data_IF_921567926406
#
_entry.id   IF_921567926406
#
_cell.length_a   1.000
_cell.length_b   1.000
_cell.length_c   1.000
_cell.angle_alpha   90.00
_cell.angle_beta   90.00
_cell.angle_gamma   90.00
#
_symmetry.space_group_name_H-M   'P 1'
#
loop_
_entity.id
_entity.type
_entity.pdbx_description
1 polymer ?
#
# COMPACT_ATOMS: atom_id res chain seq x y z
N UNK A 1 -6.93 56.65 -11.30
CA UNK A 1 -7.67 55.94 -12.73
C UNK A 1 -7.14 54.66 -11.69
N UNK A 2 -8.70 54.07 -11.50
CA UNK A 2 -9.08 52.70 -10.48
C UNK A 2 -8.91 51.48 -11.78
N UNK A 3 -7.64 50.85 -11.47
CA UNK A 3 -7.72 49.40 -12.23
C UNK A 3 -8.69 48.53 -11.77
N UNK A 4 -9.74 48.17 -12.82
CA UNK A 4 -10.93 47.20 -12.33
C UNK A 4 -10.08 45.43 -12.13
N UNK A 5 -10.10 44.74 -10.67
CA UNK A 5 -9.82 43.90 -10.77
C UNK A 5 -10.80 42.80 -11.57
N UNK A 6 -10.30 42.15 -12.17
CA UNK A 6 -10.99 40.91 -13.10
C UNK A 6 -11.87 40.28 -12.18
N UNK A 7 -12.83 39.89 -13.25
CA UNK A 7 -14.11 39.29 -12.01
C UNK A 7 -13.58 37.80 -12.62
N UNK A 8 -12.83 37.02 -11.74
CA UNK A 8 -13.09 35.68 -11.47
C UNK A 8 -14.33 34.72 -11.94
N UNK A 9 -14.65 34.04 -12.72
CA UNK A 9 -15.74 33.54 -12.82
C UNK A 9 -16.37 32.55 -11.60
N UNK A 10 -17.63 32.95 -11.65
CA UNK A 10 -18.00 31.92 -10.13
C UNK A 10 -17.92 30.63 -9.95
N UNK A 11 -17.77 29.93 -10.85
CA UNK A 11 -17.12 27.98 -11.00
C UNK A 11 -15.58 28.19 -11.10
N UNK A 12 -14.71 28.81 -11.28
CA UNK A 12 -13.28 28.54 -11.37
C UNK A 12 -12.53 28.28 -9.58
N UNK A 13 -13.60 28.90 -8.52
CA UNK A 13 -12.73 28.78 -7.34
C UNK A 13 -13.01 27.40 -6.64
N UNK A 14 -14.56 26.45 -7.25
CA UNK A 14 -14.73 24.90 -7.32
C UNK A 14 -13.86 24.10 -7.92
N UNK A 15 -13.57 24.41 -8.82
CA UNK A 15 -12.94 23.46 -9.79
C UNK A 15 -11.38 23.22 -9.15
N UNK A 16 -10.83 24.85 -8.91
CA UNK A 16 -9.17 24.41 -9.00
C UNK A 16 -9.35 23.97 -7.31
N UNK A 17 -9.88 24.23 -6.00
CA UNK A 17 -9.82 22.85 -5.12
C UNK A 17 -10.10 21.97 -4.65
N UNK A 18 -10.95 21.57 -5.96
CA UNK A 18 -11.42 19.91 -5.85
C UNK A 18 -10.21 19.35 -6.70
N UNK A 19 -9.69 19.69 -7.62
CA UNK A 19 -8.32 19.44 -8.72
C UNK A 19 -6.83 19.81 -7.60
N UNK A 20 -6.94 20.69 -6.97
CA UNK A 20 -5.63 20.68 -6.45
C UNK A 20 -5.89 19.64 -4.93
N UNK A 21 -6.94 20.08 -3.92
CA UNK A 21 -6.96 18.52 -3.12
C UNK A 21 -6.81 17.30 -4.04
N UNK A 22 -7.36 16.63 -5.30
CA UNK A 22 -7.53 15.48 -5.57
C UNK A 22 -5.87 15.63 -6.31
N UNK A 23 -4.95 16.41 -6.75
CA UNK A 23 -3.75 16.46 -6.72
C UNK A 23 -2.51 16.44 -6.25
N UNK A 24 -2.55 16.90 -4.86
CA UNK A 24 -2.10 17.11 -4.14
C UNK A 24 -1.54 16.26 -3.05
N UNK A 25 -2.11 14.54 -3.08
CA UNK A 25 -1.41 13.38 -2.91
C UNK A 25 -0.53 13.34 -3.74
N UNK A 26 -0.95 13.38 -4.90
CA UNK A 26 0.26 12.50 -6.09
C UNK A 26 1.55 13.39 -6.08
N UNK A 27 1.04 15.22 -6.13
CA UNK A 27 2.01 15.97 -6.35
C UNK A 27 2.78 15.49 -4.95
N UNK A 28 2.52 15.24 -3.74
CA UNK A 28 3.25 14.83 -2.41
C UNK A 28 4.22 13.53 -3.20
N UNK A 29 3.33 12.76 -3.43
CA UNK A 29 3.76 11.36 -3.90
C UNK A 29 5.03 11.83 -5.25
N UNK A 30 4.28 12.79 -6.68
CA UNK A 30 5.55 12.87 -7.10
C UNK A 30 6.57 13.79 -6.61
N UNK A 31 6.67 14.49 -5.52
CA UNK A 31 7.71 15.43 -5.04
C UNK A 31 8.45 14.17 -4.13
N UNK A 32 8.06 13.31 -3.43
CA UNK A 32 8.55 12.31 -2.89
C UNK A 32 9.59 11.08 -4.55
N UNK A 33 9.08 11.36 -5.47
CA UNK A 33 8.98 10.07 -6.51
C UNK A 33 10.50 10.92 -7.25
N UNK A 34 10.36 12.36 -7.20
CA UNK A 34 11.24 13.31 -7.64
C UNK A 34 12.54 13.25 -7.09
N UNK A 35 12.26 13.09 -5.62
CA UNK A 35 12.97 13.23 -4.85
C UNK A 35 14.34 12.01 -5.07
N UNK A 36 13.44 10.78 -5.32
CA UNK A 36 14.11 9.60 -5.68
C UNK A 36 14.67 9.23 -7.28
N UNK A 37 13.95 10.27 -7.81
CA UNK A 37 14.56 10.59 -9.51
C UNK A 37 15.99 11.62 -9.70
N UNK A 38 15.66 12.38 -8.99
CA UNK A 38 17.52 13.19 -9.23
C UNK A 38 18.04 13.23 -8.02
N UNK A 39 18.03 12.58 -7.16
CA UNK A 39 19.36 11.86 -6.10
C UNK A 39 19.92 11.27 -7.00
N UNK A 40 21.35 11.15 -7.12
CA UNK A 40 22.90 10.83 -7.61
C UNK A 40 22.01 9.06 -6.60
N UNK A 41 21.99 8.38 -7.37
CA UNK A 41 21.90 6.47 -6.92
C UNK A 41 22.97 6.20 -7.18
N UNK A 42 23.63 5.39 -5.84
CA UNK A 42 23.38 5.59 -4.57
C UNK A 42 23.83 6.73 -3.67
N UNK A 43 22.65 7.47 -2.87
CA UNK A 43 23.47 8.01 -1.55
C UNK A 43 23.89 7.47 -0.75
N UNK A 44 24.83 6.83 -0.67
CA UNK A 44 25.29 6.27 0.86
C UNK A 44 26.18 6.97 1.43
N UNK A 45 26.77 8.12 0.74
CA UNK A 45 27.40 9.49 1.33
C UNK A 45 26.17 10.40 2.09
N UNK A 46 25.10 10.09 2.62
CA UNK A 46 24.00 11.28 3.38
C UNK A 46 24.49 11.08 4.61
N UNK A 47 24.20 11.83 5.58
CA UNK A 47 24.10 11.94 6.74
C UNK A 47 23.14 10.94 7.54
N UNK A 48 23.25 10.06 8.05
CA UNK A 48 23.03 9.13 8.81
C UNK A 48 21.18 9.60 9.19
N UNK A 49 21.25 10.46 9.89
CA UNK A 49 19.94 10.74 10.26
C UNK A 49 18.61 11.40 8.77
N UNK A 50 19.59 11.95 7.77
CA UNK A 50 18.38 11.91 6.87
C UNK A 50 18.41 10.21 6.15
N UNK A 51 19.43 9.41 6.17
CA UNK A 51 18.46 7.87 5.99
C UNK A 51 17.54 6.85 6.92
N UNK A 52 17.87 7.84 7.99
CA UNK A 52 16.78 6.91 8.84
C UNK A 52 15.22 8.30 8.30
N UNK A 53 15.34 9.42 7.92
CA UNK A 53 13.90 9.72 7.65
C UNK A 53 14.02 9.33 6.33
N UNK A 54 14.51 9.06 5.64
CA UNK A 54 14.18 8.36 4.28
C UNK A 54 13.53 7.19 4.51
N UNK A 55 14.24 6.51 5.10
CA UNK A 55 13.63 4.70 5.27
C UNK A 55 12.09 5.23 6.02
N UNK A 56 11.75 5.88 7.41
CA UNK A 56 10.72 6.22 7.72
C UNK A 56 9.97 6.69 6.89
N UNK A 57 9.93 7.46 5.70
CA UNK A 57 9.40 8.18 4.63
C UNK A 57 8.47 6.63 3.86
N UNK A 58 9.48 6.62 3.50
CA UNK A 58 9.66 5.30 2.32
C UNK A 58 7.86 3.79 3.31
N UNK A 59 8.97 3.19 5.00
CA UNK A 59 8.21 2.32 5.26
C UNK A 59 6.64 3.26 5.40
N UNK A 60 6.58 4.84 6.24
CA UNK A 60 5.35 4.73 6.00
C UNK A 60 4.23 5.12 4.29
N UNK A 61 5.02 5.51 3.76
CA UNK A 61 4.58 5.29 2.24
C UNK A 61 4.03 4.24 1.62
N UNK A 62 4.83 3.19 1.82
CA UNK A 62 4.59 2.01 1.63
C UNK A 62 3.09 1.50 2.27
N UNK A 63 3.41 2.13 3.14
CA UNK A 63 1.99 1.58 4.03
C UNK A 63 0.50 1.94 3.84
N UNK A 64 1.10 3.84 3.52
CA UNK A 64 -0.46 4.82 3.65
C UNK A 64 -0.85 4.51 2.37
N UNK A 65 -0.04 4.45 1.23
CA UNK A 65 -0.37 4.58 0.00
C UNK A 65 -1.39 3.88 -0.71
N UNK A 66 -1.69 2.46 -0.45
CA UNK A 66 -3.13 1.30 -0.84
C UNK A 66 -4.28 2.42 -0.11
N UNK A 67 -3.82 2.87 1.37
CA UNK A 67 -5.30 3.26 1.35
C UNK A 67 -5.72 4.80 1.08
N UNK A 68 -4.54 5.44 0.72
CA UNK A 68 -5.13 6.65 -0.36
C UNK A 68 -5.61 6.38 -1.67
N UNK A 69 -5.84 5.08 -2.21
CA UNK A 69 -6.66 5.03 -3.99
C UNK A 69 -7.84 4.50 -3.47
N UNK A 70 -8.70 4.56 -2.19
CA UNK A 70 -9.97 4.58 -2.11
C UNK A 70 -10.78 5.85 -2.45
N UNK A 71 -9.96 6.84 -2.01
CA UNK A 71 -10.63 8.58 -2.57
C UNK A 71 -10.23 8.64 -3.80
N UNK A 72 -9.07 7.92 -4.83
CA UNK A 72 -9.07 8.33 -5.84
C UNK A 72 -9.82 7.65 -6.49
N UNK A 73 -10.31 6.37 -6.15
CA UNK A 73 -11.54 5.70 -7.19
C UNK A 73 -13.04 6.18 -6.63
N UNK A 74 -12.95 7.26 -5.72
CA UNK A 74 -14.49 7.81 -5.42
C UNK A 74 -13.71 9.70 -6.51
N UNK A 75 -12.88 9.68 -6.87
CA UNK A 75 -12.63 10.64 -7.51
C UNK A 75 -12.86 10.67 -9.06
N UNK A 76 -11.99 9.73 -9.30
CA UNK A 76 -12.57 9.13 -10.68
C UNK A 76 -14.11 8.82 -11.23
N UNK A 77 -14.63 8.03 -10.18
CA UNK A 77 -16.05 7.97 -10.56
C UNK A 77 -16.65 9.14 -10.56
N UNK A 78 -16.55 10.23 -9.76
CA UNK A 78 -16.88 11.46 -9.87
C UNK A 78 -16.43 12.20 -11.49
N UNK A 79 -15.51 11.94 -11.23
CA UNK A 79 -14.73 13.06 -12.82
C UNK A 79 -15.03 12.07 -14.04
N UNK A 80 -15.10 10.50 -13.78
CA UNK A 80 -15.24 10.33 -15.96
C UNK A 80 -16.34 9.60 -15.58
N UNK A 81 -17.28 9.24 -14.67
CA UNK A 81 -18.77 8.31 -14.46
C UNK A 81 -18.70 7.38 -14.69
N UNK A 82 -19.88 6.29 -15.30
CA UNK A 82 -19.64 4.82 -15.40
C UNK A 82 -19.51 4.80 -16.20
N UNK A 83 -17.83 4.67 -17.00
CA UNK A 83 -17.39 4.32 -18.50
C UNK A 83 -16.56 3.36 -18.37
N UNK A 84 -16.08 2.30 -19.18
CA UNK A 84 -15.32 1.85 -19.31
C UNK A 84 -14.22 1.92 -19.21
N UNK A 85 -13.87 3.29 -19.28
CA UNK A 85 -12.49 4.13 -19.16
C UNK A 85 -12.32 4.76 -17.98
N UNK A 86 -13.52 5.03 -17.00
CA UNK A 86 -13.10 5.04 -16.33
C UNK A 86 -13.01 3.81 -15.11
N UNK A 87 -13.22 2.70 -15.54
CA UNK A 87 -12.77 1.56 -15.21
C UNK A 87 -11.50 0.94 -15.51
N UNK A 88 -10.86 1.21 -16.60
CA UNK A 88 -9.43 0.98 -17.27
C UNK A 88 -8.31 2.13 -16.91
N UNK A 89 -8.87 2.94 -16.53
CA UNK A 89 -8.04 4.21 -15.35
C UNK A 89 -8.15 3.83 -13.84
N UNK A 90 -8.86 3.64 -13.60
CA UNK A 90 -9.13 2.74 -11.77
C UNK A 90 -8.10 1.64 -11.63
N UNK A 91 -7.59 0.79 -13.17
CA UNK A 91 -6.84 -0.67 -13.26
C UNK A 91 -5.27 0.58 -13.29
N UNK A 92 -5.41 0.64 -14.17
CA UNK A 92 -4.07 1.69 -14.79
C UNK A 92 -3.30 2.28 -13.29
N UNK A 93 -4.47 3.04 -12.75
CA UNK A 93 -3.79 3.93 -11.71
C UNK A 93 -3.24 3.35 -10.21
N UNK A 94 -3.76 2.18 -10.17
CA UNK A 94 -3.75 0.68 -9.35
C UNK A 94 -2.76 -0.07 -9.22
N UNK A 95 -3.07 0.04 -10.86
CA UNK A 95 -1.18 -0.92 -11.12
C UNK A 95 -0.22 -0.52 -10.70
N UNK A 96 0.06 0.88 -11.63
CA UNK A 96 1.27 2.00 -11.00
C UNK A 96 1.35 1.80 -9.47
N UNK A 97 0.74 2.82 -9.01
CA UNK A 97 0.59 2.60 -7.09
C UNK A 97 0.66 1.58 -6.78
N UNK A 98 0.37 0.52 -7.15
CA UNK A 98 0.71 -0.95 -6.56
C UNK A 98 1.87 -1.55 -6.72
N UNK A 99 2.43 -0.84 -7.93
CA UNK A 99 4.02 -1.38 -8.23
C UNK A 99 5.29 -0.27 -8.00
N UNK A 100 4.52 0.83 -7.39
CA UNK A 100 4.91 2.05 -5.94
C UNK A 100 5.30 1.46 -4.94
N UNK A 101 4.19 1.13 -4.02
CA UNK A 101 3.85 0.24 -3.29
C UNK A 101 5.56 -0.84 -3.39
N UNK A 102 5.01 -1.72 -3.72
CA UNK A 102 6.15 -2.86 -4.31
C UNK A 102 7.53 -2.46 -3.56
N UNK A 103 7.59 -1.61 -4.65
CA UNK A 103 9.23 -1.52 -4.80
C UNK A 103 9.24 -0.89 -3.46
N UNK A 104 8.78 0.48 -3.12
CA UNK A 104 8.78 0.86 -1.58
C UNK A 104 9.62 0.11 -0.40
N UNK A 105 8.40 -0.91 -0.69
CA UNK A 105 8.13 -2.07 0.88
C UNK A 105 9.34 -3.34 0.41
N UNK A 106 9.16 -3.31 -0.52
CA UNK A 106 10.30 -4.81 -1.17
C UNK A 106 11.61 -4.51 -1.34
N UNK A 107 11.72 -2.88 -1.71
CA UNK A 107 13.20 -2.91 -2.36
C UNK A 107 13.89 -1.88 -1.45
N UNK A 108 13.39 -0.42 -1.76
CA UNK A 108 13.47 0.90 -1.05
C UNK A 108 14.50 0.51 0.37
N UNK A 109 12.88 0.44 1.11
CA UNK A 109 12.86 0.58 2.77
C UNK A 109 13.95 -0.67 3.33
N UNK A 110 14.14 -1.93 2.88
CA UNK A 110 15.40 -2.92 3.55
C UNK A 110 16.34 -1.86 2.84
N UNK A 111 16.85 -1.32 1.82
CA UNK A 111 18.22 -0.99 1.16
C UNK A 111 18.70 0.03 2.43
N UNK A 112 17.70 0.96 1.97
CA UNK A 112 17.67 2.44 3.20
C UNK A 112 18.02 1.63 4.75
N UNK A 113 17.28 1.22 5.45
CA UNK A 113 17.68 0.98 6.85
C UNK A 113 18.82 0.10 6.87
N UNK A 114 19.58 -1.10 5.86
CA UNK A 114 20.67 -1.37 5.70
C UNK A 114 22.01 -0.57 6.17
N UNK A 115 21.33 0.46 4.96
CA UNK A 115 23.09 1.49 4.75
C UNK A 115 22.39 3.04 6.21
N UNK A 116 21.45 2.92 6.59
CA UNK A 116 21.47 3.84 7.81
C UNK A 116 21.76 3.10 9.23
N UNK A 117 22.09 1.74 9.11
CA UNK A 117 22.92 0.48 10.43
C UNK A 117 24.17 0.33 10.32
N UNK A 118 24.77 0.58 8.84
CA UNK A 118 26.23 0.54 8.77
C UNK A 118 26.75 1.87 8.86
N UNK A 119 25.98 3.16 8.71
CA UNK A 119 26.56 4.17 9.19
C UNK A 119 26.47 4.42 10.91
N UNK A 120 25.95 3.44 11.53
CA UNK A 120 25.87 3.43 13.28
C UNK A 120 27.17 2.38 13.33
N UNK A 121 27.96 1.81 12.48
CA UNK A 121 29.10 0.71 13.03
C UNK A 121 28.56 -0.71 13.44
N UNK A 122 27.30 -0.67 13.51
CA UNK A 122 26.34 -1.88 14.38
C UNK A 122 27.30 -3.14 13.53
N UNK A 123 27.28 -4.04 13.78
CA UNK A 123 27.27 -5.27 13.02
C UNK A 123 26.51 -5.74 12.36
N UNK A 124 26.71 -5.46 10.86
CA UNK A 124 26.17 -5.62 9.53
C UNK A 124 25.87 -7.09 9.07
N UNK A 125 26.96 -7.85 9.58
CA UNK A 125 27.48 -8.91 9.31
C UNK A 125 26.39 -9.89 9.46
N UNK A 126 25.36 -10.26 10.30
CA UNK A 126 24.33 -10.99 10.33
C UNK A 126 22.97 -10.50 9.03
N UNK A 127 23.05 -9.33 9.25
CA UNK A 127 21.99 -8.66 7.78
C UNK A 127 22.78 -9.20 5.86
N UNK A 128 24.47 -9.60 6.13
CA UNK A 128 25.07 -9.28 4.94
C UNK A 128 24.86 -10.79 4.65
N UNK A 129 24.72 -12.03 5.97
CA UNK A 129 24.58 -13.63 5.22
C UNK A 129 23.94 -14.10 4.07
N UNK A 130 22.67 -13.42 4.05
CA UNK A 130 21.95 -13.92 2.63
C UNK A 130 22.02 -12.58 1.94
N UNK A 131 22.44 -11.29 2.01
CA UNK A 131 22.18 -10.55 1.25
C UNK A 131 20.81 -9.55 2.02
N UNK A 132 20.94 -7.87 1.43
CA UNK A 132 19.77 -7.83 2.20
C UNK A 132 18.64 -8.30 2.10
N UNK A 133 17.61 -7.64 2.54
CA UNK A 133 15.85 -8.09 3.24
C UNK A 133 15.05 -7.72 2.22
N UNK A 134 15.49 -8.10 0.70
CA UNK A 134 14.77 -7.80 -0.02
C UNK A 134 14.08 -8.98 -0.73
N UNK A 135 13.83 -9.34 -1.74
CA UNK A 135 12.85 -10.36 -2.41
C UNK A 135 13.98 -11.64 -2.61
N UNK A 136 14.85 -11.45 -3.02
CA UNK A 136 16.70 -12.30 -3.33
C UNK A 136 17.47 -12.48 -2.48
N UNK A 137 17.16 -11.77 -1.47
CA UNK A 137 17.89 -11.83 -0.03
C UNK A 137 17.17 -13.01 0.77
N UNK A 138 15.31 -12.56 1.04
CA UNK A 138 14.57 -13.56 1.76
C UNK A 138 14.88 -14.93 0.95
N UNK A 139 14.79 -14.82 -0.29
CA UNK A 139 14.63 -16.20 -1.11
C UNK A 139 16.13 -16.79 -0.87
N UNK A 140 16.92 -16.70 -0.47
CA UNK A 140 18.46 -16.64 -0.68
C UNK A 140 18.60 -17.78 0.79
N UNK A 141 17.87 -16.87 1.74
CA UNK A 141 17.55 -17.20 3.41
C UNK A 141 16.60 -18.72 3.14
N UNK A 142 15.53 -18.63 2.52
CA UNK A 142 14.51 -19.89 2.18
C UNK A 142 15.14 -20.90 1.98
N UNK A 143 15.76 -21.24 0.89
CA UNK A 143 16.54 -21.81 0.41
C UNK A 143 18.24 -22.83 1.30
N UNK A 144 18.80 -21.77 2.06
CA UNK A 144 19.65 -21.75 2.98
C UNK A 144 18.44 -23.00 4.33
N UNK A 145 17.50 -21.97 4.90
CA UNK A 145 17.17 -22.92 5.91
C UNK A 145 16.18 -24.01 5.54
N UNK A 146 15.78 -23.99 4.23
CA UNK A 146 14.65 -25.57 4.30
C UNK A 146 15.92 -26.52 3.91
N UNK A 147 16.95 -26.08 3.19
CA UNK A 147 18.72 -27.03 2.82
C UNK A 147 19.01 -27.58 4.41
N UNK A 148 19.28 -26.41 5.64
CA UNK A 148 19.86 -26.57 6.69
C UNK A 148 19.12 -26.65 8.05
N UNK A 149 17.79 -27.38 8.40
CA UNK A 149 17.04 -26.63 9.57
C UNK A 149 17.74 -26.74 11.01
N UNK A 150 17.45 -25.38 10.96
CA UNK A 150 18.05 -24.94 12.96
C UNK A 150 17.02 -25.92 13.44
N UNK A 151 18.18 -26.64 14.95
CA UNK A 151 17.32 -27.62 16.01
C UNK A 151 16.46 -26.43 16.86
N UNK A 152 16.41 -25.20 16.59
CA UNK A 152 15.09 -24.36 17.22
C UNK A 152 15.46 -23.18 16.56
N UNK A 153 13.89 -22.72 15.67
CA UNK A 153 13.52 -21.59 15.35
C UNK A 153 13.68 -20.04 16.13
N UNK A 154 14.05 -18.87 15.59
CA UNK A 154 13.49 -17.62 16.02
C UNK A 154 13.20 -17.00 15.33
N UNK A 155 12.38 -15.26 15.60
CA UNK A 155 12.53 -14.48 14.71
C UNK A 155 13.50 -13.47 15.10
N UNK A 156 14.49 -13.54 15.71
CA UNK A 156 15.59 -12.44 16.01
C UNK A 156 16.42 -12.25 14.50
N UNK A 157 16.13 -10.99 14.41
CA UNK A 157 17.05 -10.35 13.31
C UNK A 157 18.60 -10.65 13.52
N UNK A 158 19.15 -10.99 14.53
CA UNK A 158 20.35 -11.07 14.85
C UNK A 158 20.87 -12.75 14.20
N UNK A 159 19.86 -13.41 13.96
CA UNK A 159 19.92 -14.90 14.16
C UNK A 159 18.90 -15.46 12.00
N UNK A 160 19.20 -14.22 11.31
CA UNK A 160 17.99 -14.23 10.07
C UNK A 160 17.85 -15.94 10.24
N UNK A 161 19.58 -17.01 9.67
CA UNK A 161 19.08 -18.17 9.56
C UNK A 161 18.67 -19.24 10.38
N UNK A 162 18.01 -18.44 11.71
CA UNK A 162 16.88 -19.08 12.02
C UNK A 162 15.46 -19.06 12.05
N UNK A 163 15.39 -18.23 11.20
CA UNK A 163 14.01 -18.04 10.84
C UNK A 163 13.12 -18.86 10.36
N UNK A 164 11.56 -19.40 10.44
CA UNK A 164 11.35 -20.38 10.25
C UNK A 164 10.61 -19.85 8.76
N UNK A 165 10.91 -20.80 7.92
CA UNK A 165 10.32 -20.83 6.18
C UNK A 165 8.86 -20.45 6.06
N UNK A 166 8.21 -20.28 6.96
CA UNK A 166 6.83 -19.67 6.69
C UNK A 166 7.16 -18.22 6.85
N UNK A 167 8.00 -18.07 8.03
CA UNK A 167 7.92 -16.42 8.06
C UNK A 167 8.18 -16.07 6.79
N UNK A 168 9.81 -16.67 6.60
CA UNK A 168 10.11 -15.40 5.25
C UNK A 168 9.18 -15.99 4.10
N UNK A 169 8.34 -16.67 4.17
CA UNK A 169 7.63 -16.84 3.01
C UNK A 169 6.67 -16.01 3.02
N UNK A 170 6.24 -15.59 4.36
CA UNK A 170 5.06 -14.55 4.59
C UNK A 170 5.90 -12.67 4.31
N UNK A 171 7.49 -12.71 4.66
CA UNK A 171 7.78 -11.62 4.01
C UNK A 171 7.71 -11.32 2.54
N UNK A 172 7.86 -12.36 1.85
CA UNK A 172 7.97 -12.55 0.41
C UNK A 172 6.62 -11.54 -0.35
N UNK A 173 5.76 -12.64 0.44
CA UNK A 173 4.15 -12.12 -0.52
C UNK A 173 3.66 -10.94 0.29
N UNK A 174 4.09 -10.66 1.64
CA UNK A 174 3.19 -9.01 2.38
C UNK A 174 3.53 -8.10 1.49
N UNK A 175 4.58 -7.61 0.61
CA UNK A 175 4.57 -6.23 -0.09
C UNK A 175 3.51 -6.76 -1.68
N UNK A 176 3.18 -7.90 -2.29
CA UNK A 176 2.27 -8.01 -3.02
C UNK A 176 1.36 -7.67 -2.52
N UNK A 177 0.91 -8.77 -1.67
CA UNK A 177 -0.40 -8.70 -0.84
C UNK A 177 -0.96 -6.86 -0.40
N UNK A 178 -0.09 -6.39 -0.37
CA UNK A 178 -0.15 -4.91 -0.05
C UNK A 178 -0.17 -4.08 -0.91
N UNK A 179 0.15 -3.99 -2.65
CA UNK A 179 -0.19 -3.89 -3.71
C UNK A 179 -1.41 -4.21 -4.44
N UNK A 180 -1.92 -5.36 -3.91
CA UNK A 180 -2.82 -5.84 -4.35
C UNK A 180 -4.20 -5.50 -3.80
N UNK A 181 -3.85 -4.56 -2.51
CA UNK A 181 -4.63 -4.15 -1.63
C UNK A 181 -4.72 -2.69 -2.33
N UNK A 182 -4.06 -2.12 -2.57
CA UNK A 182 -4.07 -0.60 -3.12
C UNK A 182 -5.06 -1.05 -4.38
N UNK A 183 -5.04 -1.85 -5.12
CA UNK A 183 -6.03 -2.15 -6.72
C UNK A 183 -6.95 -2.62 -6.54
N UNK A 184 -7.15 -3.43 -5.28
CA UNK A 184 -8.52 -3.90 -4.74
C UNK A 184 -9.44 -2.32 -4.32
N UNK A 185 -8.68 -1.56 -3.65
CA UNK A 185 -9.42 -0.02 -2.88
C UNK A 185 -9.18 0.94 -3.50
N UNK A 186 -8.45 0.99 -4.70
CA UNK A 186 -9.03 1.57 -5.82
C UNK A 186 -10.55 1.58 -6.15
N UNK A 187 -10.76 0.23 -6.83
CA UNK A 187 -12.08 -0.22 -7.39
C UNK A 187 -13.13 0.05 -6.44
N UNK A 188 -13.13 -0.47 -4.99
CA UNK A 188 -14.14 -0.41 -3.92
C UNK A 188 -14.28 1.03 -3.91
N UNK A 189 -13.12 2.12 -3.68
CA UNK A 189 -13.72 3.24 -3.50
C UNK A 189 -14.64 3.97 -5.12
N UNK A 190 -14.14 3.32 -6.30
CA UNK A 190 -15.13 3.95 -7.63
C UNK A 190 -16.32 3.12 -7.42
N UNK A 191 -16.54 1.89 -7.01
CA UNK A 191 -18.13 0.84 -7.20
C UNK A 191 -18.87 1.62 -5.69
N UNK A 192 -18.26 2.34 -4.61
CA UNK A 192 -18.79 2.56 -3.33
C UNK A 192 -19.15 4.36 -4.06
N UNK A 193 -18.92 5.08 -5.30
CA UNK A 193 -18.97 6.25 -5.38
C UNK A 193 -20.12 5.99 -6.10
N UNK A 194 -20.12 4.73 -7.10
CA UNK A 194 -21.73 4.58 -7.93
C UNK A 194 -22.46 4.43 -7.08
N UNK A 195 -22.61 3.29 -6.32
CA UNK A 195 -23.76 3.02 -5.13
C UNK A 195 -24.27 4.22 -4.41
N UNK A 196 -23.33 5.15 -4.04
CA UNK A 196 -23.96 6.20 -3.11
C UNK A 196 -24.52 7.39 -3.87
N UNK A 197 -24.73 7.32 -5.24
CA UNK A 197 -24.53 8.64 -6.28
C UNK A 197 -26.02 9.09 -5.85
N UNK A 198 -27.24 8.54 -5.48
CA UNK A 198 -28.50 8.77 -4.93
C UNK A 198 -28.58 9.25 -3.71
N UNK A 199 -27.66 9.00 -2.98
CA UNK A 199 -27.48 9.80 -1.32
C UNK A 199 -27.30 10.83 -1.04
N UNK A 200 -28.43 11.50 -0.18
CA UNK A 200 -28.24 12.94 0.35
C UNK A 200 -26.58 13.14 0.79
N UNK A 201 -26.25 14.10 0.39
CA UNK A 201 -24.83 14.74 0.73
C UNK A 201 -24.20 14.03 2.03
N UNK A 202 -24.56 14.67 3.05
CA UNK A 202 -24.17 14.00 4.44
C UNK A 202 -23.66 12.57 4.35
N UNK A 203 -25.13 11.79 4.25
CA UNK A 203 -25.05 10.17 3.95
C UNK A 203 -24.32 9.92 3.30
N UNK A 204 -24.26 10.29 1.96
CA UNK A 204 -23.09 9.73 1.26
C UNK A 204 -21.79 10.02 1.78
N UNK A 205 -21.35 11.08 2.26
CA UNK A 205 -19.76 11.16 2.85
C UNK A 205 -19.68 10.24 4.21
N UNK A 206 -20.95 9.94 4.89
CA UNK A 206 -20.69 8.88 5.88
C UNK A 206 -20.41 7.78 5.14
N UNK A 207 -21.19 7.17 4.00
CA UNK A 207 -20.84 5.43 4.08
C UNK A 207 -19.73 5.78 3.07
N UNK A 208 -19.26 6.59 2.46
CA UNK A 208 -17.82 6.44 1.70
C UNK A 208 -16.60 6.31 2.86
N UNK A 209 -17.06 7.44 3.66
CA UNK A 209 -15.68 7.14 4.94
C UNK A 209 -15.52 6.16 5.42
N UNK A 210 -17.08 5.19 5.94
CA UNK A 210 -17.30 4.38 6.93
C UNK A 210 -16.60 3.04 5.63
N UNK A 211 -17.13 2.95 4.85
CA UNK A 211 -16.34 1.93 4.11
C UNK A 211 -15.16 2.35 3.30
N UNK A 212 -14.16 3.45 3.65
CA UNK A 212 -13.21 3.49 3.17
C UNK A 212 -12.00 3.17 4.29
N UNK A 213 -12.61 4.01 5.71
CA UNK A 213 -11.93 3.35 6.60
C UNK A 213 -12.37 2.00 7.36
N UNK A 214 -13.64 1.21 7.22
CA UNK A 214 -14.00 0.09 7.58
C UNK A 214 -12.74 -0.56 7.25
N UNK A 215 -13.12 -1.09 5.56
CA UNK A 215 -11.86 -1.67 4.73
C UNK A 215 -10.76 -1.73 5.49
N UNK A 216 -10.41 -0.75 4.85
CA UNK A 216 -8.75 -0.26 6.04
C UNK A 216 -8.29 -0.75 7.08
N UNK A 217 -8.96 -0.85 8.08
CA UNK A 217 -8.88 -0.64 9.38
C UNK A 217 -9.30 -2.88 9.70
N UNK A 218 -9.58 -2.57 9.03
CA UNK A 218 -10.39 -4.67 8.64
C UNK A 218 -9.01 -5.26 8.08
N UNK A 219 -8.70 -4.70 7.14
CA UNK A 219 -7.04 -5.08 6.47
C UNK A 219 -6.10 -5.70 7.70
N UNK A 220 -5.63 -3.85 8.07
CA UNK A 220 -4.85 -3.99 9.12
C UNK A 220 -5.01 -4.77 10.70
N UNK A 221 -5.77 -4.59 10.97
CA UNK A 221 -6.39 -5.78 11.98
C UNK A 221 -6.04 -6.97 11.23
N UNK A 222 -6.15 -7.74 10.33
CA UNK A 222 -6.11 -9.06 9.93
C UNK A 222 -4.52 -8.85 9.33
N UNK A 223 -3.90 -8.19 8.85
CA UNK A 223 -2.55 -8.42 8.77
C UNK A 223 -2.09 -8.30 10.35
N UNK A 224 -2.17 -7.67 11.00
CA UNK A 224 -1.41 -7.96 12.31
C UNK A 224 -1.57 -9.44 13.19
N UNK A 225 -3.27 -9.83 12.96
CA UNK A 225 -3.47 -11.49 13.39
C UNK A 225 -2.61 -12.17 13.16
N UNK A 226 -2.52 -11.90 11.51
CA UNK A 226 -1.25 -12.80 10.65
C UNK A 226 -0.12 -12.60 10.43
N UNK A 227 0.15 -11.73 11.20
CA UNK A 227 1.81 -11.53 11.13
C UNK A 227 2.94 -12.34 12.48
N UNK A 228 3.75 -12.53 11.59
CA UNK A 228 4.93 -13.59 12.26
C UNK A 228 5.17 -12.55 13.71
N UNK A 229 4.47 -13.35 15.28
CA UNK A 229 4.65 -12.76 16.30
C UNK A 229 5.53 -13.61 17.05
N UNK A 230 6.05 -13.10 18.20
CA UNK A 230 6.87 -14.33 19.22
C UNK A 230 5.89 -15.82 19.50
N UNK A 231 4.70 -15.58 19.90
CA UNK A 231 3.80 -16.77 19.85
C UNK A 231 3.27 -17.82 18.45
N UNK A 232 3.69 -17.32 17.59
CA UNK A 232 3.75 -18.09 16.12
C UNK A 232 4.93 -18.97 16.68
N UNK A 233 5.92 -18.79 16.97
CA UNK A 233 6.52 -19.73 17.25
C UNK A 233 6.41 -21.59 18.14
N UNK A 234 5.22 -21.08 18.80
CA UNK A 234 4.74 -22.04 19.65
C UNK A 234 4.36 -23.39 19.56
N UNK A 235 2.90 -23.08 18.73
CA UNK A 235 1.87 -23.95 18.12
C UNK A 235 1.95 -24.20 17.11
N UNK A 236 2.77 -23.91 16.11
CA UNK A 236 3.06 -24.22 14.41
C UNK A 236 1.80 -23.75 13.61
N UNK A 237 0.52 -23.28 14.06
CA UNK A 237 -0.96 -22.89 13.99
C UNK A 237 -1.19 -21.80 12.47
N UNK A 238 -0.38 -21.14 12.14
CA UNK A 238 -0.59 -21.01 10.61
C UNK A 238 0.61 -21.61 9.95
N UNK A 239 0.18 -22.09 8.95
CA UNK A 239 1.42 -23.83 8.17
C UNK A 239 1.38 -23.49 7.10
N UNK A 240 0.74 -22.08 6.88
CA UNK A 240 1.55 -21.36 5.51
C UNK A 240 1.19 -19.82 5.84
N UNK A 241 2.69 -18.85 5.96
CA UNK A 241 3.11 -18.22 5.50
C UNK A 241 2.38 -17.20 4.59
N UNK A 242 2.24 -17.98 3.08
CA UNK A 242 1.45 -17.43 1.94
C UNK A 242 -0.05 -16.98 2.71
N UNK A 243 -0.96 -18.04 3.51
CA UNK A 243 -1.96 -17.68 3.47
C UNK A 243 -1.88 -16.83 4.65
N UNK A 244 -1.44 -16.47 5.36
CA UNK A 244 -0.87 -15.47 6.24
C UNK A 244 -0.89 -13.91 5.56
N UNK A 245 -0.24 -13.80 4.61
CA UNK A 245 -0.15 -12.69 3.61
C UNK A 245 -1.14 -12.23 2.70
N UNK A 246 -1.60 -13.48 2.51
CA UNK A 246 -3.32 -13.21 1.49
C UNK A 246 -4.20 -12.94 2.35
N UNK A 247 -4.21 -13.68 3.18
CA UNK A 247 -5.56 -13.77 4.29
C UNK A 247 -6.41 -12.10 4.46
N UNK A 248 -5.44 -11.13 4.83
CA UNK A 248 -5.90 -9.75 4.90
C UNK A 248 -6.95 -9.32 3.63
N UNK A 249 -6.62 -9.68 2.28
CA UNK A 249 -7.16 -9.73 1.44
C UNK A 249 -8.96 -10.29 1.01
N UNK A 250 -8.70 -10.81 1.86
CA UNK A 250 -10.03 -11.43 1.65
C UNK A 250 -11.55 -11.01 1.89
N UNK A 251 -11.31 -9.89 2.93
CA UNK A 251 -12.46 -8.95 3.14
C UNK A 251 -12.21 -7.72 2.42
N UNK A 252 -11.44 -7.28 1.88
CA UNK A 252 -11.79 -5.76 0.65
C UNK A 252 -11.83 -6.26 -0.88
N UNK A 253 -11.57 -7.73 -0.86
CA UNK A 253 -11.91 -7.98 -2.19
C UNK A 253 -13.74 -8.69 -1.94
N UNK A 254 -13.84 -9.38 -0.77
CA UNK A 254 -15.08 -9.92 -0.89
C UNK A 254 -16.14 -8.10 -0.68
N UNK A 255 -15.87 -7.58 -0.15
CA UNK A 255 -16.30 -6.06 -0.13
C UNK A 255 -16.45 -5.36 -1.56
N UNK A 256 -15.55 -5.41 -2.56
CA UNK A 256 -15.29 -5.25 -3.78
C UNK A 256 -16.39 -5.61 -4.54
N UNK A 257 -16.27 -7.38 -4.90
CA UNK A 257 -17.13 -8.23 -5.07
C UNK A 257 -18.58 -7.91 -4.84
N UNK A 258 -19.28 -7.83 -3.64
CA UNK A 258 -20.29 -7.38 -2.91
C UNK A 258 -21.12 -6.03 -3.55
N UNK A 259 -20.29 -5.07 -3.56
CA UNK A 259 -20.32 -3.89 -4.13
C UNK A 259 -20.57 -3.78 -5.97
N UNK A 260 -20.06 -4.71 -6.26
CA UNK A 260 -19.83 -4.59 -7.74
C UNK A 260 -21.36 -5.63 -8.69
N UNK A 261 -21.27 -6.26 -7.51
CA UNK A 261 -23.17 -6.99 -7.52
C UNK A 261 -24.29 -6.06 -7.25
N UNK A 262 -24.26 -5.39 -6.12
CA UNK A 262 -24.73 -4.40 -6.08
C UNK A 262 -25.19 -3.15 -7.03
N UNK A 263 -24.19 -2.54 -7.45
CA UNK A 263 -24.13 -1.94 -8.59
C UNK A 263 -24.89 -2.61 -10.12
N UNK A 264 -24.37 -3.37 -10.08
CA UNK A 264 -25.05 -4.46 -11.35
C UNK A 264 -26.20 -4.45 -11.23
N UNK A 265 -26.50 -4.85 -10.16
CA UNK A 265 -28.07 -5.47 -9.55
C UNK A 265 -29.04 -4.03 -10.13
N UNK A 266 -28.68 -2.85 -9.34
CA UNK A 266 -29.35 -1.63 -10.00
C UNK A 266 -29.69 -1.00 -11.03
N UNK A 267 -28.36 -1.34 -11.56
CA UNK A 267 -28.68 -1.31 -13.53
C UNK A 267 -29.43 -2.03 -14.07
N UNK A 268 -29.64 -3.07 -13.37
CA UNK A 268 -30.70 -3.85 -13.88
C UNK A 268 -31.92 -3.47 -13.92
N UNK A 269 -32.40 -3.11 -12.73
CA UNK A 269 -33.33 -2.77 -12.76
C UNK A 269 -34.28 -1.24 -13.13
N UNK A 270 -33.16 -0.72 -13.55
CA UNK A 270 -33.27 0.95 -14.39
C UNK A 270 -33.72 0.44 -15.45
N UNK A 271 -33.44 -0.90 -16.41
CA UNK A 271 -33.86 -1.32 -17.89
C UNK A 271 -34.97 -1.71 -17.90
N UNK A 272 -35.76 -2.34 -16.75
CA UNK A 272 -36.97 -3.23 -16.93
C UNK A 272 -37.92 -2.10 -15.88
#
# INVERSE_FOLDING_TARGET
MSVAEPAIPPGARHWTGATAKAVLPWFLLVIVALQFGGLRWPPWEWPQPFLLWVWSVANSTALVLPFLLFPAGVALAKALGHSRRAFRTAIGVGLLVGACTYVLDAWVEPVVYYHALAGQGTETAHVEKFGLDTPVGIVRNLRYVEANPPQQYHLSVERPEQHPPNVLRWFLHQPVAMAVFGLTNVMLGMLAAQLTVGFRSPIRRNTLFAIGVGSGVAFFLLLIATSPIPPFLRDGTFHSGVAGAWLPLSLPIGETLLLYYLVGKRRYRRYV
#
